data_IF_497332288689
#
_entry.id   IF_497332288689
#
_cell.length_a   1.000
_cell.length_b   1.000
_cell.length_c   1.000
_cell.angle_alpha   90.00
_cell.angle_beta   90.00
_cell.angle_gamma   90.00
#
_symmetry.space_group_name_H-M   'P 1'
#
loop_
_entity.id
_entity.type
_entity.pdbx_description
1 polymer ?
#
# COMPACT_ATOMS: atom_id res chain seq x y z
N UNK A 1 -4.74 48.80 3.35
CA UNK A 1 -5.14 48.67 4.44
C UNK A 1 -5.84 47.92 5.11
N UNK A 2 -5.01 47.24 6.71
CA UNK A 2 -5.22 46.34 7.72
C UNK A 2 -4.34 45.49 7.22
N UNK A 3 -3.72 44.90 7.68
CA UNK A 3 -2.65 44.93 8.88
C UNK A 3 -2.61 43.56 9.78
N UNK A 4 -1.46 42.70 9.67
CA UNK A 4 -1.14 41.67 9.98
C UNK A 4 -1.17 41.44 11.63
N UNK A 5 -1.44 40.40 11.54
CA UNK A 5 -1.27 40.02 13.17
C UNK A 5 -0.29 39.07 13.43
N UNK A 6 0.40 39.15 14.16
CA UNK A 6 1.86 38.17 14.82
C UNK A 6 1.50 37.90 15.84
N UNK A 7 1.66 36.39 16.20
CA UNK A 7 1.69 35.83 17.53
C UNK A 7 2.84 36.10 18.00
N UNK A 8 3.32 35.97 19.69
CA UNK A 8 4.33 36.35 20.18
C UNK A 8 4.75 34.66 20.48
N UNK A 9 6.06 34.49 20.24
CA UNK A 9 6.93 33.56 20.61
C UNK A 9 7.66 33.32 21.97
N UNK A 10 6.85 32.19 22.67
CA UNK A 10 7.61 32.25 23.87
C UNK A 10 8.73 31.13 24.37
N UNK A 11 10.32 31.59 24.99
CA UNK A 11 11.08 30.75 25.09
C UNK A 11 11.17 30.07 26.06
N UNK A 12 11.35 28.90 25.84
CA UNK A 12 11.80 27.19 26.66
C UNK A 12 12.74 28.10 27.60
N UNK A 13 12.85 27.80 29.40
CA UNK A 13 13.58 27.71 30.16
C UNK A 13 14.35 26.36 30.54
N UNK A 14 15.75 26.44 30.75
CA UNK A 14 16.43 25.36 30.38
C UNK A 14 16.39 25.28 32.00
N UNK A 15 16.62 23.84 32.75
CA UNK A 15 16.80 23.43 33.78
C UNK A 15 18.62 22.10 33.62
N UNK A 16 19.40 23.01 34.46
CA UNK A 16 20.30 22.39 34.54
C UNK A 16 20.42 21.06 35.84
N UNK A 17 21.43 19.76 36.16
CA UNK A 17 21.35 19.06 37.20
C UNK A 17 22.11 19.57 38.34
N UNK A 18 22.22 19.21 39.51
CA UNK A 18 22.84 19.08 40.95
C UNK A 18 23.26 17.99 40.86
N UNK A 19 24.43 18.02 41.52
CA UNK A 19 25.44 17.08 41.71
C UNK A 19 25.76 16.70 43.05
N UNK A 20 25.89 15.13 43.12
CA UNK A 20 27.13 14.87 44.59
C UNK A 20 26.16 14.54 45.53
N UNK A 21 25.86 13.34 46.23
CA UNK A 21 27.03 13.29 47.45
C UNK A 21 27.86 12.01 47.64
N UNK A 22 29.03 11.57 47.94
CA UNK A 22 29.44 10.63 48.43
C UNK A 22 29.89 10.34 49.81
N UNK A 23 29.53 9.25 50.54
CA UNK A 23 30.13 8.37 51.36
C UNK A 23 29.68 7.76 52.09
N UNK A 24 29.92 6.66 52.44
CA UNK A 24 30.69 5.30 53.58
C UNK A 24 30.80 4.12 53.00
N UNK A 25 31.43 3.84 53.17
CA UNK A 25 31.69 1.97 53.39
C UNK A 25 31.00 1.22 54.60
N UNK A 26 30.61 0.55 54.76
CA UNK A 26 30.64 -0.84 55.58
C UNK A 26 30.81 -2.14 55.23
N UNK A 27 31.48 -2.86 55.53
CA UNK A 27 31.51 -4.20 55.27
C UNK A 27 31.18 -4.52 56.44
N UNK A 28 30.26 -6.18 55.83
CA UNK A 28 30.41 -7.19 56.36
C UNK A 28 29.68 -8.48 55.89
N UNK A 29 30.39 -9.51 55.84
CA UNK A 29 30.35 -10.96 54.94
C UNK A 29 29.33 -11.39 55.52
N UNK A 30 28.50 -12.39 55.15
CA UNK A 30 28.39 -14.17 55.06
C UNK A 30 27.55 -14.56 54.19
N UNK A 31 27.84 -15.30 53.33
CA UNK A 31 27.34 -16.75 53.03
C UNK A 31 26.16 -17.01 52.73
N UNK A 32 25.47 -17.56 51.56
CA UNK A 32 24.18 -18.46 51.51
C UNK A 32 23.92 -17.82 50.35
N UNK A 33 24.63 -19.42 49.42
CA UNK A 33 24.06 -19.78 48.01
C UNK A 33 22.78 -19.95 47.44
N UNK A 34 21.71 -19.30 46.61
CA UNK A 34 20.93 -19.40 45.74
C UNK A 34 21.42 -18.82 44.67
N UNK A 35 21.46 -19.81 43.62
CA UNK A 35 21.32 -19.36 42.15
C UNK A 35 20.05 -19.44 41.59
N UNK A 36 19.59 -18.33 41.82
CA UNK A 36 18.29 -17.70 41.12
C UNK A 36 18.67 -17.68 39.61
N UNK A 37 18.55 -18.58 39.13
CA UNK A 37 18.40 -18.37 37.78
C UNK A 37 17.34 -17.11 36.71
N UNK A 38 17.65 -16.04 37.21
CA UNK A 38 16.57 -15.06 36.70
C UNK A 38 16.52 -15.02 35.19
N UNK A 39 15.14 -15.78 34.49
CA UNK A 39 15.53 -15.92 33.11
C UNK A 39 14.84 -14.52 32.91
N UNK A 40 15.89 -13.32 32.35
CA UNK A 40 15.79 -12.31 31.76
C UNK A 40 14.67 -12.65 30.52
N UNK A 41 13.14 -12.30 31.08
CA UNK A 41 12.48 -11.84 29.60
C UNK A 41 12.73 -11.08 29.12
N UNK A 42 13.68 -11.01 28.26
CA UNK A 42 13.67 -10.25 26.68
C UNK A 42 12.94 -9.71 26.22
N UNK A 43 11.97 -8.55 26.82
CA UNK A 43 10.70 -8.39 26.00
C UNK A 43 11.28 -7.64 24.95
N UNK A 44 10.84 -8.75 23.37
CA UNK A 44 11.31 -8.17 22.24
C UNK A 44 10.25 -6.91 21.92
N UNK A 45 10.78 -5.94 21.85
CA UNK A 45 10.06 -4.57 21.28
C UNK A 45 9.55 -4.56 20.06
N UNK A 46 9.00 -5.15 19.45
CA UNK A 46 8.89 -4.67 18.12
C UNK A 46 9.54 -3.23 18.00
N UNK A 47 10.29 -3.50 17.01
CA UNK A 47 10.71 -2.33 16.47
C UNK A 47 9.76 -1.24 15.78
N UNK A 48 8.89 -0.45 16.24
CA UNK A 48 8.21 0.35 15.46
C UNK A 48 8.61 0.45 13.82
N UNK A 49 7.44 0.23 12.69
CA UNK A 49 7.88 0.28 11.51
C UNK A 49 8.12 1.79 11.24
N UNK A 50 9.66 2.26 10.59
CA UNK A 50 9.63 3.08 9.87
C UNK A 50 9.09 2.97 8.32
N UNK A 51 8.67 3.72 7.77
CA UNK A 51 7.92 3.84 6.36
C UNK A 51 8.86 4.58 5.16
N UNK A 52 8.97 4.78 4.17
CA UNK A 52 9.28 5.52 3.37
C UNK A 52 9.23 5.13 1.91
N UNK A 53 9.54 6.10 0.72
CA UNK A 53 9.97 5.78 -0.60
C UNK A 53 10.95 6.37 -1.17
N UNK A 54 11.51 5.75 -2.18
CA UNK A 54 12.86 6.10 -2.71
C UNK A 54 12.11 5.74 -4.05
N UNK A 55 12.90 6.73 -5.34
CA UNK A 55 12.59 6.22 -6.69
C UNK A 55 13.52 5.19 -7.13
N UNK A 56 13.19 4.31 -8.21
CA UNK A 56 13.83 4.00 -9.08
C UNK A 56 14.64 4.63 -9.88
N UNK A 57 15.85 4.09 -9.72
CA UNK A 57 16.92 4.87 -10.90
C UNK A 57 16.99 4.30 -12.02
N UNK A 58 16.23 5.27 -12.66
CA UNK A 58 15.94 4.93 -14.50
C UNK A 58 16.37 5.91 -14.88
N UNK A 59 16.83 5.71 -16.04
CA UNK A 59 17.36 7.17 -17.20
C UNK A 59 16.81 6.34 -18.29
N UNK A 60 16.12 7.23 -19.16
CA UNK A 60 15.50 6.78 -20.38
C UNK A 60 16.92 6.48 -21.40
N UNK A 61 16.62 5.72 -22.09
CA UNK A 61 17.62 5.39 -23.59
C UNK A 61 17.75 6.68 -23.85
N UNK A 62 19.38 7.17 -24.62
CA UNK A 62 19.69 8.05 -24.85
C UNK A 62 18.76 8.81 -26.28
N UNK A 63 19.05 7.52 -26.93
CA UNK A 63 18.23 7.81 -28.49
C UNK A 63 16.81 8.52 -28.18
N UNK A 64 15.95 7.71 -26.90
CA UNK A 64 14.45 8.23 -26.80
C UNK A 64 14.58 9.43 -26.40
N UNK A 65 15.32 9.45 -25.10
CA UNK A 65 15.38 10.78 -24.60
C UNK A 65 15.90 12.24 -25.33
N UNK A 66 16.96 11.91 -26.47
CA UNK A 66 16.71 12.98 -27.49
C UNK A 66 15.91 13.27 -28.73
N UNK A 67 15.37 12.21 -28.74
CA UNK A 67 13.98 11.63 -29.42
C UNK A 67 12.59 13.12 -28.76
N UNK A 68 12.05 12.26 -27.91
CA UNK A 68 11.27 12.88 -27.17
C UNK A 68 11.54 14.43 -26.55
N UNK A 69 12.34 14.67 -26.31
CA UNK A 69 13.47 16.45 -26.14
C UNK A 69 12.88 17.53 -27.05
N UNK A 70 13.28 16.69 -28.19
CA UNK A 70 13.00 17.29 -29.29
C UNK A 70 11.50 17.44 -29.48
N UNK A 71 10.87 16.57 -29.30
CA UNK A 71 9.61 16.79 -29.27
C UNK A 71 8.50 17.10 -28.50
N UNK A 72 9.19 17.74 -27.09
CA UNK A 72 8.73 18.28 -25.83
C UNK A 72 7.43 17.57 -25.30
N UNK A 73 7.91 16.22 -25.21
CA UNK A 73 6.51 15.53 -25.03
C UNK A 73 7.42 13.86 -24.93
N UNK A 74 8.44 14.09 -23.58
CA UNK A 74 9.34 12.86 -23.05
C UNK A 74 8.08 12.15 -22.03
N UNK A 75 7.78 10.84 -22.12
CA UNK A 75 6.83 10.20 -21.29
C UNK A 75 6.78 10.17 -19.85
N UNK A 76 6.17 10.12 -18.70
CA UNK A 76 6.10 10.38 -17.55
C UNK A 76 6.57 9.05 -17.00
N UNK A 77 7.68 9.02 -16.30
CA UNK A 77 7.77 7.36 -16.23
C UNK A 77 8.29 7.46 -14.18
N UNK A 78 7.46 7.36 -13.17
CA UNK A 78 7.14 7.05 -12.11
C UNK A 78 7.28 6.05 -11.67
N UNK A 79 8.41 5.46 -11.00
CA UNK A 79 8.79 4.24 -10.10
C UNK A 79 9.12 4.07 -8.91
N UNK A 80 8.36 4.21 -7.78
CA UNK A 80 8.90 4.23 -6.01
C UNK A 80 8.74 2.82 -5.62
N UNK A 81 9.99 2.73 -5.09
CA UNK A 81 10.15 1.52 -4.10
C UNK A 81 9.67 1.79 -2.41
N UNK A 82 9.74 0.88 -1.87
CA UNK A 82 8.79 0.83 -0.82
C UNK A 82 10.49 0.93 -0.23
N UNK A 83 10.59 1.32 1.40
CA UNK A 83 11.77 1.48 2.12
C UNK A 83 11.62 1.06 3.51
N UNK A 84 11.36 0.34 3.97
CA UNK A 84 11.51 0.28 5.58
C UNK A 84 12.29 -0.36 6.22
N UNK A 85 12.52 -0.62 7.89
CA UNK A 85 13.33 -1.18 8.62
C UNK A 85 13.19 -2.39 8.45
N UNK A 86 12.15 -3.17 7.78
CA UNK A 86 12.02 -4.84 7.44
C UNK A 86 12.32 -5.28 6.42
N UNK A 87 13.21 -5.65 5.92
CA UNK A 87 13.64 -5.87 4.24
C UNK A 87 12.84 -7.15 3.75
N UNK A 88 12.52 -8.02 4.23
CA UNK A 88 11.42 -8.91 3.71
C UNK A 88 9.80 -8.87 3.40
N UNK A 89 9.96 -7.35 3.87
CA UNK A 89 8.46 -6.23 3.72
C UNK A 89 8.85 -5.54 2.27
N UNK A 90 9.88 -5.17 2.31
CA UNK A 90 10.37 -4.77 1.38
C UNK A 90 10.64 -5.45 -0.24
N UNK A 91 11.00 -6.42 0.19
CA UNK A 91 11.81 -7.67 -1.25
C UNK A 91 10.04 -7.60 -1.54
N UNK A 92 9.08 -7.86 -0.81
CA UNK A 92 7.57 -8.98 -1.32
C UNK A 92 7.07 -7.49 -1.90
N UNK A 93 7.04 -6.48 -1.19
CA UNK A 93 6.51 -5.20 -2.05
C UNK A 93 7.10 -4.77 -2.81
N UNK A 94 8.31 -4.55 -3.20
CA UNK A 94 8.74 -4.14 -4.47
C UNK A 94 8.97 -5.18 -5.74
N UNK A 95 8.79 -6.58 -5.11
CA UNK A 95 8.61 -7.68 -6.35
C UNK A 95 6.84 -7.39 -6.56
N UNK A 96 6.28 -7.07 -5.71
CA UNK A 96 5.03 -6.75 -6.62
C UNK A 96 4.96 -5.55 -7.18
N UNK A 97 5.67 -4.02 -7.23
CA UNK A 97 5.72 -3.17 -7.75
C UNK A 97 6.53 -3.67 -8.90
N UNK A 98 7.67 -4.05 -8.87
CA UNK A 98 8.44 -4.64 -10.17
C UNK A 98 6.97 -5.38 -11.44
N UNK A 99 6.58 -6.66 -10.54
CA UNK A 99 5.39 -7.12 -11.49
C UNK A 99 4.45 -6.40 -12.23
N UNK A 100 3.92 -5.11 -11.69
CA UNK A 100 2.84 -4.09 -11.99
C UNK A 100 3.34 -3.23 -13.18
N UNK A 101 5.00 -3.04 -12.97
CA UNK A 101 5.81 -2.11 -14.07
C UNK A 101 5.49 -3.02 -15.30
N UNK A 102 5.98 -4.22 -14.80
CA UNK A 102 6.27 -5.38 -16.44
C UNK A 102 5.22 -5.60 -17.12
N UNK A 103 3.91 -5.66 -16.51
CA UNK A 103 2.55 -5.97 -16.51
C UNK A 103 2.09 -4.90 -17.16
N UNK A 104 2.66 -3.66 -16.91
CA UNK A 104 1.87 -2.23 -17.51
C UNK A 104 2.15 -1.91 -19.22
N UNK A 105 2.40 -3.40 -19.94
CA UNK A 105 2.72 -3.03 -21.30
C UNK A 105 1.28 -2.39 -21.75
N UNK A 106 1.50 -1.47 -23.18
CA UNK A 106 0.79 -0.97 -23.90
C UNK A 106 0.19 -2.51 -24.70
N UNK A 107 0.75 -3.58 -24.93
CA UNK A 107 -0.06 -4.33 -25.71
C UNK A 107 -0.47 -5.66 -24.74
N UNK A 108 -2.24 -5.64 -24.90
CA UNK A 108 -2.59 -6.72 -24.33
C UNK A 108 -2.21 -8.41 -24.68
N UNK A 109 -1.70 -8.75 -25.93
CA UNK A 109 -1.04 -9.81 -25.99
C UNK A 109 0.17 -10.33 -25.17
N UNK A 110 0.82 -9.43 -24.51
CA UNK A 110 2.13 -10.02 -23.69
C UNK A 110 1.89 -10.91 -22.49
N UNK A 111 2.13 -12.01 -22.17
CA UNK A 111 2.13 -13.13 -21.14
C UNK A 111 1.67 -12.27 -19.57
N UNK A 112 1.46 -12.10 -18.44
CA UNK A 112 1.00 -11.82 -17.51
C UNK A 112 2.38 -12.77 -16.28
N UNK A 113 3.13 -11.52 -16.66
CA UNK A 113 4.35 -12.11 -15.52
C UNK A 113 3.93 -12.14 -14.03
N UNK A 114 4.13 -13.16 -13.15
CA UNK A 114 3.70 -12.99 -12.07
C UNK A 114 5.37 -12.89 -10.75
N UNK A 115 6.63 -12.82 -11.30
CA UNK A 115 8.03 -12.23 -11.01
C UNK A 115 8.68 -11.62 -12.07
N UNK A 116 8.82 -10.15 -11.57
CA UNK A 116 9.71 -9.65 -12.52
C UNK A 116 11.08 -9.24 -11.40
N UNK A 117 12.08 -9.42 -12.71
CA UNK A 117 13.75 -9.38 -12.15
C UNK A 117 14.12 -7.83 -12.45
N UNK A 118 15.11 -7.02 -12.23
CA UNK A 118 15.15 -5.44 -12.18
C UNK A 118 15.71 -4.90 -13.91
N UNK A 119 15.65 -6.32 -14.08
CA UNK A 119 16.21 -6.34 -15.72
C UNK A 119 15.12 -6.42 -16.56
N UNK A 120 13.92 -7.14 -16.07
CA UNK A 120 12.50 -6.84 -16.84
C UNK A 120 12.04 -5.74 -16.81
N UNK A 121 12.41 -5.36 -15.59
CA UNK A 121 11.56 -4.01 -15.17
C UNK A 121 12.27 -2.47 -16.33
N UNK A 122 13.60 -2.59 -15.71
CA UNK A 122 13.96 -1.36 -16.98
C UNK A 122 13.85 -2.17 -18.96
N UNK A 123 13.97 -3.20 -19.52
CA UNK A 123 12.89 -3.44 -20.34
C UNK A 123 11.62 -3.12 -20.91
N UNK A 124 10.96 -2.75 -20.06
CA UNK A 124 9.58 -2.69 -19.64
C UNK A 124 9.25 -1.58 -19.78
N UNK A 125 10.41 -0.31 -18.99
CA UNK A 125 10.40 1.21 -19.17
C UNK A 125 10.89 1.54 -20.37
N UNK A 126 12.36 1.27 -20.83
CA UNK A 126 12.51 0.94 -22.52
C UNK A 126 11.55 0.97 -23.30
N UNK A 127 10.53 -0.05 -23.34
CA UNK A 127 9.77 -0.30 -24.40
C UNK A 127 8.36 0.38 -24.16
N UNK A 128 7.99 0.63 -22.82
CA UNK A 128 6.76 1.67 -22.67
C UNK A 128 7.10 3.12 -23.57
N UNK A 129 8.19 3.60 -22.98
CA UNK A 129 8.89 4.88 -23.78
C UNK A 129 8.41 4.88 -25.19
N UNK A 130 9.56 3.80 -25.87
CA UNK A 130 9.98 3.72 -27.09
C UNK A 130 8.67 3.54 -28.16
N UNK A 131 7.66 2.92 -27.35
CA UNK A 131 5.99 2.62 -27.92
C UNK A 131 5.26 4.02 -27.97
N UNK A 132 5.56 4.75 -27.52
CA UNK A 132 5.39 6.35 -27.19
C UNK A 132 5.53 7.14 -28.77
N UNK A 133 7.09 6.82 -28.76
CA UNK A 133 7.49 7.37 -30.05
C UNK A 133 7.34 6.68 -31.30
N UNK A 134 6.60 5.89 -31.28
CA UNK A 134 6.41 4.96 -32.61
C UNK A 134 5.06 5.29 -33.06
N UNK A 135 4.32 5.70 -31.49
CA UNK A 135 2.79 5.00 -31.91
C UNK A 135 2.31 6.79 -32.24
N UNK A 136 2.62 7.75 -31.00
CA UNK A 136 1.64 9.06 -31.32
C UNK A 136 2.63 9.59 -32.53
N UNK A 137 1.63 10.85 -33.34
CA UNK A 137 2.21 11.40 -34.12
C UNK A 137 3.34 12.61 -33.78
N UNK A 138 4.10 12.72 -34.55
CA UNK A 138 5.54 13.89 -33.98
C UNK A 138 4.96 15.29 -33.47
N UNK A 139 3.91 15.71 -33.91
CA UNK A 139 3.29 16.63 -33.45
C UNK A 139 2.73 16.74 -32.25
N UNK A 140 2.27 15.02 -31.68
CA UNK A 140 1.00 14.85 -30.59
C UNK A 140 1.93 15.90 -28.98
N UNK A 141 0.81 16.81 -28.93
CA UNK A 141 1.12 17.19 -27.38
C UNK A 141 0.73 16.03 -26.35
N UNK A 142 0.48 14.71 -26.38
CA UNK A 142 0.29 13.73 -25.55
C UNK A 142 1.54 13.04 -25.13
N UNK A 143 1.83 12.64 -24.38
CA UNK A 143 2.94 12.31 -23.78
C UNK A 143 2.43 10.58 -22.88
N UNK A 144 2.81 9.38 -22.92
CA UNK A 144 2.79 8.30 -21.93
C UNK A 144 3.19 8.79 -20.49
N UNK A 145 2.17 7.98 -19.33
CA UNK A 145 2.76 8.34 -18.26
C UNK A 145 2.82 7.02 -17.45
N UNK A 146 3.36 5.89 -16.93
CA UNK A 146 3.33 4.71 -16.13
C UNK A 146 3.94 5.29 -14.66
N UNK A 147 2.89 5.68 -13.62
CA UNK A 147 3.49 5.73 -11.98
C UNK A 147 3.27 4.31 -11.26
N UNK A 148 4.18 4.05 -10.77
CA UNK A 148 4.10 2.94 -9.49
C UNK A 148 4.10 3.68 -8.11
N UNK A 149 3.35 3.65 -6.92
CA UNK A 149 3.74 4.00 -5.61
C UNK A 149 3.07 3.35 -4.70
N UNK A 150 4.03 2.57 -3.66
CA UNK A 150 3.54 2.47 -2.55
C UNK A 150 3.40 3.73 -1.79
N UNK A 151 2.39 3.57 -0.71
CA UNK A 151 1.84 4.16 0.34
C UNK A 151 1.56 3.29 1.65
N UNK A 152 2.16 4.11 2.77
CA UNK A 152 1.83 3.53 3.84
C UNK A 152 0.51 3.65 4.35
N UNK A 153 -1.09 2.98 4.70
CA UNK A 153 -2.28 3.45 4.74
C UNK A 153 -2.50 3.13 6.59
N UNK A 154 -1.55 2.06 7.45
CA UNK A 154 -1.46 2.05 8.85
C UNK A 154 -0.99 0.92 9.10
N UNK A 155 -1.41 0.66 10.79
CA UNK A 155 -1.64 -0.50 11.58
C UNK A 155 -2.50 -0.90 12.47
N UNK A 156 -2.69 -2.71 12.14
CA UNK A 156 -3.55 -2.99 13.10
C UNK A 156 -3.20 -4.41 14.08
N UNK A 157 -2.73 -3.55 15.14
CA UNK A 157 -2.67 -4.79 16.40
C UNK A 157 -0.90 -5.12 15.35
N UNK A 158 -0.48 -6.49 14.99
CA UNK A 158 0.52 -6.47 14.36
C UNK A 158 0.70 -6.43 13.23
N UNK A 159 -0.15 -6.16 12.39
CA UNK A 159 -0.22 -6.23 10.87
C UNK A 159 0.26 -4.70 10.28
N UNK A 160 0.93 -4.56 9.71
CA UNK A 160 1.19 -3.15 8.86
C UNK A 160 0.14 -3.15 7.28
N UNK A 161 -0.17 -1.91 7.09
CA UNK A 161 -1.16 -1.93 5.65
C UNK A 161 -0.23 -1.05 4.87
N UNK A 162 -0.63 -0.93 3.71
CA UNK A 162 0.29 -1.01 2.69
C UNK A 162 -1.15 -0.64 1.62
N UNK A 163 -0.74 0.23 0.41
CA UNK A 163 -1.49 0.56 -0.85
C UNK A 163 -0.35 0.81 -1.88
N UNK A 164 -0.39 -0.60 -3.04
CA UNK A 164 -0.04 0.19 -4.45
C UNK A 164 -0.66 0.89 -5.15
N UNK A 165 -0.51 2.09 -5.31
CA UNK A 165 -1.41 2.37 -6.51
C UNK A 165 -0.13 2.46 -7.83
N UNK A 166 -1.09 2.25 -8.78
CA UNK A 166 -0.49 2.40 -10.54
C UNK A 166 -1.40 3.26 -11.80
N UNK A 167 -1.31 3.74 -12.06
CA UNK A 167 -1.79 4.78 -13.32
C UNK A 167 -0.75 4.66 -14.56
N UNK A 168 -1.23 4.49 -15.47
CA UNK A 168 -1.03 3.73 -16.94
C UNK A 168 -1.50 4.33 -17.85
N UNK A 169 -0.97 5.77 -18.56
CA UNK A 169 -2.01 6.02 -19.62
C UNK A 169 -1.27 5.84 -21.06
N UNK A 170 -1.68 5.71 -22.14
CA UNK A 170 -1.05 5.71 -23.34
C UNK A 170 -1.92 6.07 -24.67
N UNK A 171 -2.36 7.17 -24.24
CA UNK A 171 -3.65 8.00 -25.04
C UNK A 171 -4.95 7.82 -24.87
N UNK A 172 -5.94 7.95 -25.58
CA UNK A 172 -7.36 8.02 -25.92
C UNK A 172 -8.32 8.68 -24.59
N UNK A 173 -9.27 8.26 -23.92
CA UNK A 173 -9.77 9.78 -23.33
C UNK A 173 -9.14 10.10 -21.97
N UNK A 174 -8.95 8.79 -21.44
CA UNK A 174 -8.34 8.66 -19.92
C UNK A 174 -7.30 7.16 -19.77
N UNK A 175 -6.53 7.43 -18.57
CA UNK A 175 -5.86 6.42 -18.13
C UNK A 175 -6.30 5.57 -17.31
N UNK A 176 -5.84 4.21 -17.04
CA UNK A 176 -6.26 3.25 -16.22
C UNK A 176 -5.55 3.10 -14.97
N UNK A 177 -6.32 3.64 -13.93
CA UNK A 177 -5.69 3.53 -12.42
C UNK A 177 -6.02 2.32 -11.71
N UNK A 178 -4.91 1.74 -11.17
CA UNK A 178 -5.26 0.77 -10.18
C UNK A 178 -4.78 0.52 -9.17
N UNK A 179 -5.90 -0.31 -7.92
CA UNK A 179 -5.07 -0.09 -6.53
C UNK A 179 -4.54 -1.31 -5.81
N UNK A 180 -4.02 -1.93 -5.41
CA UNK A 180 -3.79 -2.96 -4.47
C UNK A 180 -3.36 -2.82 -2.77
N UNK A 181 -4.03 -3.61 -2.29
CA UNK A 181 -3.92 -3.42 -0.81
C UNK A 181 -2.87 -4.40 -0.61
N UNK A 182 -1.66 -4.43 0.56
CA UNK A 182 -0.85 -5.43 0.92
C UNK A 182 -0.90 -5.28 2.32
N UNK A 183 -1.38 -6.14 3.11
CA UNK A 183 -1.74 -6.34 4.62
C UNK A 183 -0.34 -7.49 4.76
N UNK A 184 1.00 -7.03 6.12
CA UNK A 184 1.69 -8.00 6.13
C UNK A 184 1.92 -8.17 7.82
N UNK A 185 2.30 -9.15 8.29
CA UNK A 185 2.03 -9.94 9.47
C UNK A 185 3.05 -9.67 10.48
N UNK A 186 3.79 -8.63 11.07
CA UNK A 186 5.14 -8.77 11.75
C UNK A 186 5.43 -9.67 12.38
N UNK A 187 4.91 -10.72 13.27
CA UNK A 187 4.95 -11.82 13.64
C UNK A 187 5.43 -13.07 13.08
N UNK A 188 4.62 -12.95 11.24
CA UNK A 188 4.94 -13.95 10.75
C UNK A 188 5.72 -13.72 9.15
N UNK A 189 6.07 -12.46 9.70
CA UNK A 189 6.83 -12.18 8.22
C UNK A 189 6.17 -12.53 6.84
N UNK A 190 5.35 -12.44 6.87
CA UNK A 190 4.41 -12.61 5.76
C UNK A 190 3.32 -11.56 5.14
N UNK A 191 2.76 -11.41 3.57
CA UNK A 191 1.64 -10.88 3.73
C UNK A 191 0.49 -12.07 3.72
N UNK A 192 -0.65 -11.48 4.27
CA UNK A 192 -1.88 -11.61 4.68
C UNK A 192 -2.53 -11.48 3.55
N UNK A 193 -3.65 -12.28 3.17
CA UNK A 193 -4.54 -12.35 2.22
C UNK A 193 -5.53 -12.68 3.03
N UNK A 194 -6.68 -12.17 2.33
CA UNK A 194 -8.68 -12.39 2.41
C UNK A 194 -8.50 -14.18 3.12
N UNK A 195 -8.14 -14.96 2.41
CA UNK A 195 -7.98 -16.52 2.80
C UNK A 195 -7.86 -16.67 4.04
N UNK A 196 -6.52 -15.95 4.55
CA UNK A 196 -5.71 -15.82 5.73
C UNK A 196 -6.59 -15.01 7.18
N UNK A 197 -7.67 -14.32 6.56
CA UNK A 197 -7.88 -14.00 7.78
C UNK A 197 -9.24 -14.30 7.96
N UNK A 198 -9.67 -15.23 7.33
CA UNK A 198 -11.33 -15.93 7.36
C UNK A 198 -10.82 -17.24 8.24
N UNK A 199 -11.61 -17.70 9.08
CA UNK A 199 -12.02 -18.90 9.70
C UNK A 199 -12.89 -19.96 8.89
N UNK A 200 -11.97 -21.25 8.91
CA UNK A 200 -12.20 -22.09 8.61
C UNK A 200 -14.14 -22.45 8.19
N UNK A 201 -14.14 -22.65 6.70
CA UNK A 201 -15.39 -22.82 6.17
C UNK A 201 -16.51 -21.17 5.95
N UNK A 202 -15.96 -20.07 6.67
CA UNK A 202 -16.70 -19.06 6.58
C UNK A 202 -16.77 -18.04 5.40
N UNK A 203 -15.89 -18.62 4.48
CA UNK A 203 -16.07 -18.33 2.93
C UNK A 203 -17.77 -17.33 2.58
N UNK A 204 -18.38 -18.32 2.66
CA UNK A 204 -19.27 -18.35 1.81
C UNK A 204 -20.51 -16.94 2.90
N UNK A 205 -20.26 -16.95 4.24
CA UNK A 205 -20.58 -15.78 5.15
C UNK A 205 -19.98 -14.30 4.79
N UNK A 206 -18.78 -14.49 4.80
CA UNK A 206 -18.41 -13.26 4.22
C UNK A 206 -18.53 -12.76 3.11
N UNK A 207 -18.96 -14.04 2.25
CA UNK A 207 -19.48 -13.33 0.79
C UNK A 207 -20.71 -12.15 0.51
N UNK A 208 -21.27 -13.04 1.65
CA UNK A 208 -23.08 -12.71 1.96
C UNK A 208 -22.91 -11.20 2.32
N UNK A 209 -21.88 -11.01 3.29
CA UNK A 209 -21.54 -9.91 4.19
C UNK A 209 -21.14 -8.77 3.31
N UNK A 210 -20.08 -9.38 2.44
CA UNK A 210 -20.11 -8.26 1.45
C UNK A 210 -20.74 -8.12 0.22
N UNK A 211 -21.83 -8.48 -0.25
CA UNK A 211 -22.97 -8.52 -0.94
C UNK A 211 -23.66 -7.23 -0.41
N UNK A 212 -23.87 -7.91 0.96
CA UNK A 212 -24.90 -6.38 1.67
C UNK A 212 -24.18 -4.88 1.47
N UNK A 213 -22.78 -5.10 1.93
CA UNK A 213 -22.23 -3.50 1.28
C UNK A 213 -22.07 -3.43 0.19
N UNK A 214 -22.16 -4.38 -0.97
CA UNK A 214 -22.41 -4.25 -2.53
C UNK A 214 -23.88 -3.00 -2.90
N UNK A 215 -24.65 -3.97 -2.17
CA UNK A 215 -26.04 -3.49 -2.36
C UNK A 215 -26.36 -2.27 -1.77
N UNK A 216 -25.21 -2.09 -0.46
CA UNK A 216 -25.90 -0.78 0.79
C UNK A 216 -24.82 0.34 -0.27
N UNK A 217 -23.61 -0.04 -1.13
CA UNK A 217 -22.65 1.26 -1.79
C UNK A 217 -23.74 1.69 -2.83
N UNK A 218 -24.27 0.52 -3.85
CA UNK A 218 -25.39 0.63 -4.86
C UNK A 218 -26.09 1.67 -4.80
N UNK A 219 -26.71 1.70 -3.65
CA UNK A 219 -28.06 2.47 -3.31
C UNK A 219 -27.32 3.99 -3.05
N UNK A 220 -25.85 4.53 -2.69
CA UNK A 220 -25.26 5.66 -2.77
C UNK A 220 -25.70 5.66 -4.33
N UNK A 221 -25.72 5.55 -5.44
CA UNK A 221 -24.93 5.68 -7.17
C UNK A 221 -25.85 5.28 -7.82
N UNK A 222 -27.25 4.47 -7.36
CA UNK A 222 -28.62 3.86 -8.54
C UNK A 222 -29.56 3.31 -7.18
N UNK A 223 -30.84 4.25 -7.87
CA UNK A 223 -32.44 3.77 -6.98
C UNK A 223 -32.45 2.12 -7.09
N UNK A 224 -32.44 1.47 -7.99
CA UNK A 224 -32.50 0.45 -8.03
C UNK A 224 -31.41 -0.46 -8.75
N UNK A 225 -31.41 -0.72 -6.99
CA UNK A 225 -29.90 -2.49 -7.21
C UNK A 225 -30.12 -2.87 -8.07
N UNK A 226 -31.53 -3.74 -8.00
CA UNK A 226 -32.10 -4.53 -9.48
C UNK A 226 -31.54 -5.21 -10.77
N UNK A 227 -31.81 -3.45 -11.14
CA UNK A 227 -31.50 -2.79 -12.40
C UNK A 227 -30.01 -3.04 -12.53
N UNK A 228 -29.19 -2.52 -11.91
CA UNK A 228 -28.08 -2.17 -11.62
C UNK A 228 -26.81 -3.49 -11.35
N UNK A 229 -27.63 -3.94 -10.75
CA UNK A 229 -26.81 -5.55 -10.83
C UNK A 229 -27.09 -6.54 -11.91
N UNK A 230 -28.29 -6.21 -12.86
CA UNK A 230 -27.78 -6.77 -14.04
C UNK A 230 -26.78 -6.53 -14.91
N UNK A 231 -26.03 -4.80 -14.78
CA UNK A 231 -25.08 -4.84 -15.69
C UNK A 231 -23.89 -4.40 -14.89
N UNK A 232 -24.11 -4.58 -13.40
CA UNK A 232 -22.66 -4.60 -12.79
C UNK A 232 -22.91 -5.28 -11.96
N UNK A 233 -22.88 -7.06 -12.32
CA UNK A 233 -22.98 -8.15 -10.87
C UNK A 233 -22.07 -7.97 -10.26
N UNK A 234 -22.14 -8.56 -8.57
CA UNK A 234 -21.43 -8.55 -7.68
C UNK A 234 -20.31 -9.65 -7.89
N UNK A 235 -19.15 -9.83 -7.66
CA UNK A 235 -18.55 -10.65 -7.55
C UNK A 235 -17.78 -10.30 -5.88
N UNK A 236 -17.21 -11.12 -5.37
CA UNK A 236 -16.60 -11.50 -4.22
C UNK A 236 -15.07 -11.14 -4.94
N UNK A 237 -14.25 -9.47 -4.01
CA UNK A 237 -12.88 -9.45 -4.48
C UNK A 237 -12.58 -9.85 -3.00
N UNK A 238 -10.95 -9.84 -3.22
CA UNK A 238 -9.81 -10.31 -2.62
C UNK A 238 -8.83 -8.75 -2.22
N UNK A 239 -9.19 -7.94 -2.86
CA UNK A 239 -8.50 -6.93 -2.61
C UNK A 239 -8.90 -6.17 -1.14
N UNK A 240 -8.44 -6.90 0.14
CA UNK A 240 -8.99 -6.63 1.34
C UNK A 240 -7.89 -5.27 1.82
N UNK A 241 -8.37 -5.03 2.97
CA UNK A 241 -7.36 -4.01 3.66
C UNK A 241 -8.33 -3.87 5.27
N UNK A 242 -7.27 -3.92 6.40
CA UNK A 242 -8.31 -3.39 7.52
C UNK A 242 -8.12 -2.27 8.21
N UNK A 243 -9.44 -1.47 8.68
CA UNK A 243 -9.44 0.07 9.02
C UNK A 243 -9.72 -0.13 10.70
N UNK A 244 -9.73 1.11 11.05
CA UNK A 244 -10.30 1.57 12.62
C UNK A 244 -11.61 0.68 13.11
N UNK A 245 -12.30 0.70 11.79
CA UNK A 245 -13.90 0.04 11.79
C UNK A 245 -14.12 -0.66 11.22
N UNK A 246 -13.61 -1.50 10.53
CA UNK A 246 -13.58 -2.73 10.06
C UNK A 246 -12.76 -3.19 8.62
N UNK A 247 -13.13 -4.18 7.75
CA UNK A 247 -12.67 -4.53 6.80
C UNK A 247 -13.04 -3.81 5.36
N UNK A 248 -12.19 -3.25 4.62
CA UNK A 248 -12.58 -2.75 3.15
C UNK A 248 -12.19 -3.74 2.26
N UNK A 249 -13.02 -3.74 1.08
CA UNK A 249 -12.59 -4.33 -0.23
C UNK A 249 -12.73 -3.31 -1.55
N UNK A 250 -11.52 -3.09 -1.97
CA UNK A 250 -11.74 -2.24 -3.06
C UNK A 250 -11.65 -3.55 -4.57
N UNK A 251 -12.20 -2.52 -5.22
CA UNK A 251 -12.32 -2.79 -6.79
C UNK A 251 -11.51 -1.79 -7.37
N UNK A 252 -11.35 -2.89 -8.79
CA UNK A 252 -11.13 -2.18 -9.68
C UNK A 252 -11.85 -1.43 -10.46
N UNK A 253 -11.39 -0.24 -11.18
CA UNK A 253 -12.54 0.10 -12.43
C UNK A 253 -12.95 -0.94 -13.31
N UNK A 254 -14.48 -0.86 -13.72
CA UNK A 254 -14.98 -2.37 -14.16
C UNK A 254 -15.64 -3.44 -13.31
N UNK A 255 -14.90 -3.53 -12.39
CA UNK A 255 -15.38 -5.02 -11.70
C UNK A 255 -16.84 -4.81 -11.54
N UNK A 256 -16.96 -3.83 -10.85
CA UNK A 256 -18.85 -3.96 -10.25
C UNK A 256 -19.33 -2.53 -10.40
N UNK A 257 -18.70 -1.35 -11.16
CA UNK A 257 -19.25 -0.50 -11.48
C UNK A 257 -18.19 -0.08 -12.76
N UNK A 258 -19.22 1.19 -13.58
CA UNK A 258 -18.38 1.89 -14.64
C UNK A 258 -17.18 3.34 -14.33
N UNK A 259 -16.48 3.44 -15.34
CA UNK A 259 -15.10 4.19 -14.89
C UNK A 259 -15.71 5.53 -14.24
N UNK A 260 -16.68 5.99 -14.41
CA UNK A 260 -17.38 7.08 -13.84
C UNK A 260 -17.40 7.18 -12.04
N UNK A 261 -17.62 5.96 -11.45
CA UNK A 261 -17.39 5.58 -10.27
C UNK A 261 -16.54 5.17 -9.58
N UNK A 262 -15.51 5.49 -10.31
CA UNK A 262 -13.84 5.30 -9.56
C UNK A 262 -13.60 3.47 -9.90
N UNK A 263 -13.00 3.60 -8.32
CA UNK A 263 -12.83 2.40 -7.65
C UNK A 263 -13.29 1.78 -6.24
N UNK A 264 -14.70 1.40 -6.63
CA UNK A 264 -15.71 1.03 -5.41
C UNK A 264 -14.78 0.19 -4.02
N UNK A 265 -15.20 0.40 -2.85
CA UNK A 265 -15.14 0.25 -2.20
C UNK A 265 -16.04 0.35 -0.97
N UNK A 266 -16.06 -1.46 -0.32
CA UNK A 266 -17.20 -2.09 0.38
C UNK A 266 -16.57 -2.19 1.97
N UNK A 267 -16.95 -1.51 2.20
CA UNK A 267 -16.37 -1.33 4.22
C UNK A 267 -17.75 -2.43 5.07
N UNK A 268 -16.97 -3.54 5.38
CA UNK A 268 -17.77 -4.22 6.61
C UNK A 268 -17.50 -3.99 7.96
N UNK A 269 -18.00 -3.80 8.95
CA UNK A 269 -17.77 -3.16 9.87
C UNK A 269 -17.76 -4.53 11.03
N UNK A 270 -16.29 -4.11 12.02
CA UNK A 270 -15.78 -5.08 13.05
C UNK A 270 -17.11 -6.38 13.65
N UNK A 271 -18.16 -5.53 14.25
CA UNK A 271 -19.45 -6.14 14.64
C UNK A 271 -19.85 -7.03 13.92
N UNK A 272 -19.96 -6.99 12.48
CA UNK A 272 -20.91 -7.89 11.99
C UNK A 272 -19.49 -8.83 11.34
N UNK A 273 -18.13 -8.57 11.66
CA UNK A 273 -17.25 -9.74 11.17
C UNK A 273 -16.94 -10.79 12.29
N UNK A 274 -17.79 -10.49 13.30
CA UNK A 274 -16.95 -11.80 14.97
C UNK A 274 -17.53 -13.25 14.39
N UNK A 275 -17.32 -13.56 14.72
CA UNK A 275 -17.28 -15.37 14.12
C UNK A 275 -16.83 -15.56 12.55
N UNK A 276 -16.34 -14.82 12.03
CA UNK A 276 -16.02 -15.11 10.30
C UNK A 276 -14.59 -14.93 9.78
N UNK A 277 -14.23 -14.09 10.93
CA UNK A 277 -12.16 -13.53 10.61
C UNK A 277 -11.57 -14.06 12.14
N UNK A 278 -10.68 -14.07 11.88
CA UNK A 278 -10.02 -14.60 13.05
C UNK A 278 -9.79 -13.63 13.79
N UNK A 279 -10.35 -13.87 15.16
CA UNK A 279 -9.85 -12.75 16.32
C UNK A 279 -8.69 -11.99 16.33
N UNK A 280 -7.71 -12.38 15.81
CA UNK A 280 -6.51 -11.84 15.49
C UNK A 280 -6.36 -10.26 14.86
N UNK A 281 -7.40 -10.16 14.27
CA UNK A 281 -7.76 -9.63 12.73
C UNK A 281 -8.69 -8.13 13.02
N UNK A 282 -9.30 -8.58 14.63
CA UNK A 282 -9.89 -7.57 15.39
C UNK A 282 -9.12 -6.93 16.10
N UNK A 283 -8.95 -5.33 16.11
CA UNK A 283 -9.00 -4.15 17.20
C UNK A 283 -9.07 -4.79 18.17
N UNK A 284 -8.25 -4.56 19.49
CA UNK A 284 -8.44 -4.94 20.76
C UNK A 284 -8.99 -3.58 21.96
#
# INVERSE_FOLDING_TARGET
MKTANQRPIIPSESAQPSAMDTDRLRLCSVVGGALLFGALSVSAHASSLFSSTEYLDYQLPKKIQETCTARDNCPELEVKYLKTNHKWLNDIANQRINTLVVNSKPSESAPITTKATPAAVKSALDGFAASQLNELPRDSALAYSLIVTPEYVGHINDLEMFEISSYVFTGGAHGMPYSEYLVFDQKTKKQVKLADMLQSGKKPQFKALAYNAYKDWVKTVDKDVKSYEKNWPFTLGDNVTLTDKGMDIRYQHYDIAPYAYGMPVLSIPYHKLGGIIQPRFIPK
#
